data_IF_369338327019
#
_entry.id   IF_369338327019
#
_cell.length_a   1.000
_cell.length_b   1.000
_cell.length_c   1.000
_cell.angle_alpha   90.00
_cell.angle_beta   90.00
_cell.angle_gamma   90.00
#
_symmetry.space_group_name_H-M   'P 1'
#
loop_
_entity.id
_entity.type
_entity.pdbx_description
1 polymer ?
#
# COMPACT_ATOMS: atom_id res chain seq x y z
N UNK A 1 16.91 8.31 9.31
CA UNK A 1 16.02 7.57 8.96
C UNK A 1 16.55 5.97 8.78
N UNK A 2 15.50 5.11 9.28
CA UNK A 2 15.17 3.34 9.51
C UNK A 2 16.38 3.38 7.86
N UNK A 3 16.87 2.58 7.87
CA UNK A 3 17.55 2.09 6.35
C UNK A 3 16.93 0.64 6.02
N UNK A 4 16.10 0.70 5.17
CA UNK A 4 15.52 -0.37 4.28
C UNK A 4 15.73 -1.81 5.06
N UNK A 5 17.04 -2.07 5.47
CA UNK A 5 17.38 -3.42 6.45
C UNK A 5 16.42 -3.68 7.27
N UNK A 6 16.75 -2.20 8.17
CA UNK A 6 15.81 -2.21 9.23
C UNK A 6 14.70 -2.20 9.09
N UNK A 7 14.17 -1.49 8.37
CA UNK A 7 12.20 -1.92 8.07
C UNK A 7 11.80 -3.27 7.92
N UNK A 8 12.81 -3.52 7.18
CA UNK A 8 12.63 -5.69 6.40
C UNK A 8 12.65 -5.89 7.63
N UNK A 9 13.66 -6.13 8.86
CA UNK A 9 14.25 -6.59 10.34
C UNK A 9 12.74 -6.22 10.94
N UNK A 10 12.49 -5.28 11.56
CA UNK A 10 11.22 -5.35 11.64
C UNK A 10 9.94 -5.71 11.50
N UNK A 11 9.45 -5.85 9.62
CA UNK A 11 8.46 -6.02 9.07
C UNK A 11 8.64 -7.88 9.32
N UNK A 12 9.17 -8.11 9.88
CA UNK A 12 9.76 -9.74 9.73
C UNK A 12 9.35 -10.52 11.04
N UNK A 13 9.52 -9.48 11.87
CA UNK A 13 9.21 -9.72 13.21
C UNK A 13 7.66 -10.17 13.25
N UNK A 14 6.82 -9.88 12.87
CA UNK A 14 5.24 -9.89 12.64
C UNK A 14 4.71 -10.25 11.27
N UNK A 15 5.77 -10.95 10.40
CA UNK A 15 5.15 -11.74 8.95
C UNK A 15 6.15 -12.78 9.04
N UNK A 16 5.90 -13.83 9.70
CA UNK A 16 6.47 -15.62 9.13
C UNK A 16 5.90 -16.28 8.95
N UNK A 17 4.46 -16.40 8.93
CA UNK A 17 3.34 -17.02 8.69
C UNK A 17 3.32 -17.08 7.12
N UNK A 18 3.22 -18.05 6.37
CA UNK A 18 3.20 -18.00 4.96
C UNK A 18 1.77 -17.56 4.20
N UNK A 19 0.38 -17.89 5.23
CA UNK A 19 -0.96 -17.29 4.65
C UNK A 19 -0.70 -15.70 5.28
N UNK A 20 -0.37 -15.36 5.98
CA UNK A 20 -0.49 -13.94 6.33
C UNK A 20 0.56 -13.13 5.58
N UNK A 21 1.69 -13.50 5.04
CA UNK A 21 2.03 -12.97 3.84
C UNK A 21 1.63 -12.92 2.52
N UNK A 22 0.97 -13.78 2.20
CA UNK A 22 0.35 -14.20 0.84
C UNK A 22 -0.80 -13.04 1.11
N UNK A 23 -1.78 -13.03 1.98
CA UNK A 23 -2.72 -12.39 2.16
C UNK A 23 -2.19 -10.96 2.22
N UNK A 24 -0.87 -10.83 3.09
CA UNK A 24 -0.24 -8.98 2.56
C UNK A 24 0.09 -8.48 1.76
N UNK A 25 0.58 -9.53 0.89
CA UNK A 25 1.48 -9.42 -0.63
C UNK A 25 -0.37 -8.93 -1.33
N UNK A 26 -1.22 -9.65 -1.01
CA UNK A 26 -2.59 -9.00 -1.95
C UNK A 26 -3.02 -7.83 -1.64
N UNK A 27 -3.37 -7.57 -0.30
CA UNK A 27 -4.02 -6.76 0.30
C UNK A 27 -3.32 -5.00 0.22
N UNK A 28 -1.85 -5.31 0.41
CA UNK A 28 -1.30 -3.94 0.93
C UNK A 28 -0.83 -3.46 -0.32
N UNK A 29 -1.20 -4.06 -1.57
CA UNK A 29 -0.98 -3.57 -3.09
C UNK A 29 -2.91 -2.72 -3.08
N UNK A 30 -3.53 -3.93 -3.08
CA UNK A 30 -4.98 -2.90 -2.82
C UNK A 30 -5.56 -1.83 -2.18
N UNK A 31 -5.16 -2.01 -0.84
CA UNK A 31 -5.17 -1.01 -0.10
C UNK A 31 -4.16 0.35 -0.53
N UNK A 32 -3.06 0.28 -0.88
CA UNK A 32 -2.73 1.45 -1.70
C UNK A 32 -3.34 2.34 -3.07
N UNK A 33 -4.03 1.34 -3.70
CA UNK A 33 -4.71 1.62 -5.11
C UNK A 33 -5.99 2.25 -4.71
N UNK A 34 -6.55 1.25 -3.33
CA UNK A 34 -7.72 2.30 -3.16
C UNK A 34 -7.86 3.25 -2.24
N UNK A 35 -6.54 3.45 -1.54
CA UNK A 35 -6.33 5.35 -0.97
C UNK A 35 -6.12 5.99 -2.28
N UNK A 36 -5.09 5.97 -2.89
CA UNK A 36 -5.14 6.81 -4.58
C UNK A 36 -6.21 6.94 -5.49
N UNK A 37 -7.07 6.04 -5.14
CA UNK A 37 -8.55 6.28 -6.31
C UNK A 37 -9.08 7.12 -5.58
N UNK A 38 -9.60 6.77 -4.17
CA UNK A 38 -9.97 7.85 -2.84
C UNK A 38 -9.92 9.01 -3.55
N UNK A 39 -8.48 9.30 -2.99
CA UNK A 39 -7.63 10.61 -3.16
C UNK A 39 -8.31 11.53 -4.20
N UNK A 40 -7.90 10.13 -5.57
CA UNK A 40 -8.04 10.95 -6.99
C UNK A 40 -9.80 11.55 -7.47
N UNK A 41 -10.20 11.00 -6.73
CA UNK A 41 -11.99 11.23 -6.50
C UNK A 41 -12.17 12.87 -5.67
N UNK A 42 -11.72 12.88 -5.16
CA UNK A 42 -11.87 14.14 -3.83
C UNK A 42 -11.08 14.84 -4.76
N UNK A 43 -9.62 14.98 -4.85
CA UNK A 43 -8.71 16.00 -5.06
C UNK A 43 -7.46 15.36 -5.83
N UNK A 44 -7.83 15.74 -7.23
CA UNK A 44 -6.35 15.73 -8.05
C UNK A 44 -5.08 16.10 -7.67
N UNK A 45 -5.32 17.27 -7.16
CA UNK A 45 -3.95 18.30 -6.26
C UNK A 45 -3.72 17.72 -5.30
N UNK A 46 -4.08 17.28 -4.14
CA UNK A 46 -3.92 16.37 -3.17
C UNK A 46 -3.33 15.29 -3.00
N UNK A 47 -3.95 14.32 -4.27
CA UNK A 47 -2.93 12.88 -5.06
C UNK A 47 -2.08 13.44 -5.53
N UNK A 48 -2.06 14.24 -6.31
CA UNK A 48 -0.17 14.52 -7.05
C UNK A 48 0.80 14.67 -5.75
N UNK A 49 -0.11 15.55 -4.76
CA UNK A 49 1.23 16.18 -3.80
C UNK A 49 1.28 15.51 -3.29
N UNK A 50 0.75 14.29 -2.32
CA UNK A 50 1.02 13.02 -1.48
C UNK A 50 1.77 12.08 -2.19
N UNK A 51 1.39 11.61 -3.49
CA UNK A 51 2.29 10.73 -4.41
C UNK A 51 3.53 11.24 -4.73
N UNK A 52 4.25 13.03 -4.89
CA UNK A 52 5.00 12.98 -4.65
C UNK A 52 6.18 12.91 -3.59
N UNK A 53 4.82 13.11 -2.36
CA UNK A 53 5.61 13.45 -1.10
C UNK A 53 6.37 11.40 -1.01
N UNK A 54 5.41 10.78 -1.27
CA UNK A 54 5.64 9.65 -1.08
C UNK A 54 6.82 8.97 -2.02
N UNK A 55 6.81 8.99 -3.51
CA UNK A 55 8.34 8.78 -4.00
C UNK A 55 9.12 10.07 -3.64
N UNK A 56 9.40 11.02 -2.99
CA UNK A 56 10.48 11.43 -2.65
C UNK A 56 11.12 10.71 -1.06
N UNK A 57 10.12 10.23 -0.36
CA UNK A 57 10.52 9.67 0.76
C UNK A 57 11.37 7.86 0.30
N UNK A 58 10.71 7.31 -0.49
CA UNK A 58 11.41 6.18 -1.21
C UNK A 58 12.66 6.68 -2.06
N UNK A 59 13.18 7.74 -2.45
CA UNK A 59 14.05 7.99 -3.67
C UNK A 59 15.11 8.19 -2.27
N UNK A 60 14.84 8.24 -0.77
CA UNK A 60 15.61 8.85 0.37
C UNK A 60 15.69 7.62 0.48
N UNK A 61 14.86 6.83 0.75
CA UNK A 61 15.22 5.50 1.48
C UNK A 61 15.91 4.18 0.59
N UNK A 62 16.16 3.94 -0.80
CA UNK A 62 16.70 3.29 -1.42
C UNK A 62 16.10 3.48 -2.79
N UNK A 63 17.19 3.78 -3.90
CA UNK A 63 16.90 4.36 -5.01
C UNK A 63 16.14 3.27 -5.93
N UNK A 64 16.51 1.65 -5.91
CA UNK A 64 16.12 0.46 -6.15
C UNK A 64 14.50 0.19 -5.99
N UNK A 65 14.28 1.04 -4.72
CA UNK A 65 12.87 0.55 -3.84
C UNK A 65 12.19 2.09 -4.68
N UNK A 66 12.40 3.15 -4.88
CA UNK A 66 12.05 4.48 -5.55
C UNK A 66 11.21 3.90 -7.05
N UNK A 67 12.70 3.19 -7.56
CA UNK A 67 11.86 2.99 -8.96
C UNK A 67 10.82 1.91 -9.04
N UNK A 68 11.09 0.59 -8.42
CA UNK A 68 10.05 -0.21 -8.47
C UNK A 68 8.60 0.63 -7.58
N UNK A 69 8.60 1.61 -6.49
CA UNK A 69 7.25 2.24 -6.15
C UNK A 69 6.74 2.75 -7.35
N UNK A 70 7.62 3.41 -8.00
CA UNK A 70 7.23 4.68 -9.27
C UNK A 70 6.40 3.62 -9.94
N UNK A 71 7.04 2.93 -10.66
CA UNK A 71 6.50 2.19 -11.68
C UNK A 71 5.02 1.51 -11.27
N UNK A 72 4.88 0.94 -9.90
CA UNK A 72 3.59 0.23 -9.09
C UNK A 72 2.71 1.28 -9.12
N UNK A 73 3.02 2.48 -8.57
CA UNK A 73 1.70 3.83 -8.40
C UNK A 73 1.38 4.17 -9.88
N UNK A 74 2.66 4.45 -10.72
CA UNK A 74 2.21 4.99 -11.99
C UNK A 74 1.09 3.74 -12.78
N UNK A 75 1.43 2.38 -12.92
CA UNK A 75 0.12 1.67 -12.92
C UNK A 75 -0.93 1.74 -12.29
N UNK A 76 -1.16 1.94 -11.20
CA UNK A 76 -2.08 2.18 -10.26
C UNK A 76 -2.94 3.70 -10.38
N UNK A 77 -2.40 4.47 -10.58
CA UNK A 77 -2.53 5.45 -11.31
C UNK A 77 -3.45 5.58 -12.81
N UNK A 78 -2.87 4.95 -13.62
CA UNK A 78 -3.08 4.90 -15.11
C UNK A 78 -4.67 3.66 -15.00
N UNK A 79 -4.92 2.56 -13.99
CA UNK A 79 -5.65 1.60 -13.81
C UNK A 79 -7.07 2.69 -13.08
N UNK A 80 -6.90 3.18 -12.54
CA UNK A 80 -7.78 4.42 -11.80
C UNK A 80 -8.52 5.30 -12.88
N UNK A 81 -7.47 5.73 -13.66
CA UNK A 81 -7.87 6.27 -15.18
C UNK A 81 -8.53 6.48 -16.06
N UNK A 82 -8.67 4.81 -16.43
CA UNK A 82 -9.14 4.26 -16.90
C UNK A 82 -10.57 3.13 -16.40
N UNK A 83 -10.59 3.00 -15.13
CA UNK A 83 -11.97 2.43 -14.31
C UNK A 83 -13.04 3.47 -14.30
N UNK A 84 -14.28 2.82 -14.94
CA UNK A 84 -15.26 4.05 -14.63
C UNK A 84 -16.12 3.66 -13.62
N UNK A 85 -15.12 3.54 -12.66
CA UNK A 85 -16.10 2.99 -11.71
C UNK A 85 -16.09 4.52 -10.13
N UNK A 86 -16.78 4.63 -9.55
CA UNK A 86 -16.95 5.94 -8.73
C UNK A 86 -16.25 5.43 -7.29
N UNK A 87 -16.01 6.75 -6.61
CA UNK A 87 -15.66 6.65 -5.16
C UNK A 87 -16.09 5.44 -4.09
N UNK A 88 -17.56 4.52 -4.36
CA UNK A 88 -17.64 3.82 -3.66
C UNK A 88 -16.79 2.18 -3.84
N UNK A 89 -16.39 2.26 -5.00
CA UNK A 89 -15.97 1.24 -5.48
C UNK A 89 -14.30 0.75 -4.98
N UNK A 90 -13.55 1.86 -4.50
CA UNK A 90 -12.33 2.28 -3.98
C UNK A 90 -12.60 2.32 -2.62
N UNK A 91 -13.90 2.27 -1.75
CA UNK A 91 -14.15 2.17 -0.49
C UNK A 91 -14.50 0.90 -0.75
N UNK A 92 -15.14 -0.18 -0.90
CA UNK A 92 -15.46 -1.09 -0.96
C UNK A 92 -13.79 -2.08 -1.01
N UNK A 93 -13.17 -1.97 -2.08
CA UNK A 93 -11.91 -2.26 -2.07
C UNK A 93 -10.84 -2.34 -0.48
N UNK A 94 -11.13 -1.15 -0.33
CA UNK A 94 -10.13 -0.90 1.12
C UNK A 94 -10.32 -1.51 2.22
N UNK A 95 -11.62 -1.42 2.42
CA UNK A 95 -12.65 -2.26 3.98
C UNK A 95 -12.10 -3.77 3.31
N UNK A 96 -12.85 -4.50 2.38
CA UNK A 96 -12.38 -5.84 2.22
C UNK A 96 -10.78 -6.32 2.38
N UNK A 97 -9.68 -5.38 1.80
CA UNK A 97 -8.68 -5.24 1.86
C UNK A 97 -8.26 -5.49 3.82
N UNK A 98 -8.62 -4.19 3.99
CA UNK A 98 -8.30 -4.49 5.36
C UNK A 98 -8.80 -5.50 6.40
N UNK A 99 -9.62 -6.16 5.95
CA UNK A 99 -10.56 -7.30 6.66
C UNK A 99 -9.55 -8.63 6.62
N UNK A 100 -9.32 -8.62 4.91
CA UNK A 100 -8.01 -10.01 4.64
C UNK A 100 -6.68 -9.62 5.62
N UNK A 101 -6.40 -8.20 5.75
CA UNK A 101 -4.90 -8.08 6.63
C UNK A 101 -5.66 -8.41 8.44
N UNK A 102 -6.56 -8.04 8.90
CA UNK A 102 -6.70 -8.69 9.78
C UNK A 102 -6.90 -10.11 10.14
N UNK A 103 -7.74 -10.35 9.39
CA UNK A 103 -7.41 -11.83 9.27
C UNK A 103 -6.13 -12.70 8.93
N UNK A 104 -5.39 -12.04 8.16
CA UNK A 104 -3.94 -12.59 8.07
C UNK A 104 -3.05 -12.13 9.56
N UNK A 105 -3.11 -11.24 10.22
CA UNK A 105 -2.64 -11.10 11.26
C UNK A 105 -3.21 -12.07 12.50
N UNK A 106 -4.52 -12.44 12.64
CA UNK A 106 -4.87 -13.17 13.58
C UNK A 106 -4.33 -14.62 13.25
N UNK A 107 -4.22 -15.27 11.75
CA UNK A 107 -3.18 -16.12 11.71
C UNK A 107 -1.81 -16.10 11.76
N UNK A 108 -1.45 -15.25 12.06
CA UNK A 108 -0.10 -14.86 12.65
C UNK A 108 0.33 -15.18 14.06
N UNK A 109 -1.15 -14.51 14.64
CA UNK A 109 -1.15 -14.66 16.37
C UNK A 109 -0.30 -13.22 16.73
N UNK A 110 0.27 -12.32 15.88
CA UNK A 110 0.85 -10.79 15.95
C UNK A 110 -0.37 -9.99 16.08
N UNK A 111 -0.25 -8.57 16.38
CA UNK A 111 -0.93 -7.24 15.72
C UNK A 111 -0.48 -6.51 14.43
N UNK A 112 -0.59 -6.36 13.78
CA UNK A 112 -0.44 -5.56 12.77
C UNK A 112 0.05 -4.59 13.70
N UNK A 113 1.35 -4.46 12.97
CA UNK A 113 2.45 -2.89 13.27
C UNK A 113 1.83 -1.78 12.11
N UNK A 114 1.47 -0.72 12.98
CA UNK A 114 1.13 0.50 11.80
C UNK A 114 2.26 1.43 12.13
N UNK A 115 3.42 1.29 12.72
CA UNK A 115 5.17 2.15 13.01
C UNK A 115 5.64 1.42 13.04
#
# INVERSE_FOLDING_TARGET
MKTITEWFDEYSESHQNKTNKAIHWACVPAILFAIIGILAHFSALLTALLLVLTLVFYARLDIVLAVAMTALIAVMAWIIYLLPVGVGFYIGVFILAWIGQFYGHKVEGKKPSFL
#
